data_IF_233389924109
#
_entry.id   IF_233389924109
#
_cell.length_a   1.000
_cell.length_b   1.000
_cell.length_c   1.000
_cell.angle_alpha   90.00
_cell.angle_beta   90.00
_cell.angle_gamma   90.00
#
_symmetry.space_group_name_H-M   'P 1'
#
loop_
_entity.id
_entity.type
_entity.pdbx_description
1 polymer ?
#
# COMPACT_ATOMS: atom_id res chain seq x y z
N UNK A 1 19.26 19.22 -17.91
CA UNK A 1 19.87 17.76 -16.78
C UNK A 1 18.39 17.86 -15.83
N UNK A 2 17.40 17.12 -15.75
CA UNK A 2 16.53 17.40 -14.69
C UNK A 2 17.33 15.59 -13.84
N UNK A 3 17.74 16.40 -12.61
CA UNK A 3 18.16 15.37 -11.38
C UNK A 3 16.84 14.62 -10.65
N UNK A 4 17.16 13.30 -11.06
CA UNK A 4 15.88 12.05 -10.74
C UNK A 4 15.67 12.17 -9.27
N UNK A 5 14.49 12.83 -8.93
CA UNK A 5 14.50 13.17 -7.36
C UNK A 5 13.71 11.67 -7.12
N UNK A 6 14.83 11.02 -6.28
CA UNK A 6 14.07 9.59 -5.18
C UNK A 6 13.59 10.34 -3.94
N UNK A 7 12.45 9.91 -3.24
CA UNK A 7 11.68 9.95 -2.29
C UNK A 7 11.59 8.97 -1.61
N UNK A 8 12.28 8.23 -0.17
CA UNK A 8 11.52 7.44 0.42
C UNK A 8 10.96 8.11 1.89
N UNK A 9 9.90 7.39 2.07
CA UNK A 9 9.37 7.44 3.28
C UNK A 9 9.25 6.54 4.46
N UNK A 10 10.05 6.45 5.02
CA UNK A 10 10.47 5.70 6.42
C UNK A 10 10.33 6.11 7.61
N UNK A 11 9.27 5.56 8.28
CA UNK A 11 8.97 5.54 9.73
C UNK A 11 9.03 4.76 10.62
N UNK A 12 10.24 5.05 11.24
CA UNK A 12 9.91 3.61 12.40
C UNK A 12 9.70 3.98 13.60
N UNK A 13 8.98 3.37 14.23
CA UNK A 13 8.32 3.21 15.48
C UNK A 13 7.03 4.90 15.77
N UNK A 14 6.39 5.49 15.06
CA UNK A 14 5.71 6.72 15.52
C UNK A 14 4.78 6.01 16.37
N UNK A 15 4.51 5.27 17.60
CA UNK A 15 3.88 4.63 18.25
C UNK A 15 3.66 6.00 19.60
N UNK A 16 4.05 7.22 19.57
CA UNK A 16 3.96 7.96 20.70
C UNK A 16 3.08 9.27 20.09
N UNK A 17 2.18 9.45 18.87
CA UNK A 17 1.23 10.40 18.27
C UNK A 17 -0.31 10.09 18.93
N UNK A 18 -0.62 8.82 18.77
CA UNK A 18 -1.93 8.25 18.73
C UNK A 18 -2.55 7.83 20.06
N UNK A 19 -1.78 7.80 21.30
CA UNK A 19 -1.66 7.66 22.98
C UNK A 19 -1.04 8.54 23.73
N UNK A 20 -1.92 9.62 23.72
CA UNK A 20 -1.84 10.18 24.97
C UNK A 20 -2.51 9.54 26.02
N UNK A 21 -1.34 8.89 26.71
CA UNK A 21 -1.84 8.18 28.44
C UNK A 21 -2.12 9.41 29.15
N UNK A 22 -3.62 10.51 29.34
CA UNK A 22 -3.98 10.79 30.16
C UNK A 22 -4.83 9.74 30.87
N UNK A 23 -4.37 9.44 31.98
CA UNK A 23 -5.31 9.17 33.38
C UNK A 23 -5.92 9.97 33.75
N UNK A 24 -6.95 10.33 33.40
CA UNK A 24 -8.32 11.32 34.05
C UNK A 24 -9.78 10.54 34.71
N UNK A 25 -9.46 10.30 35.85
CA UNK A 25 -10.60 9.51 36.58
C UNK A 25 -11.70 10.75 35.75
N UNK A 26 -12.67 10.16 35.83
CA UNK A 26 -14.17 10.37 36.10
C UNK A 26 -15.10 11.55 35.25
N UNK A 27 -15.53 10.76 34.08
CA UNK A 27 -16.96 11.25 33.83
C UNK A 27 -17.83 9.94 32.65
N UNK A 28 -18.49 9.06 32.97
CA UNK A 28 -19.37 8.87 32.15
C UNK A 28 -20.54 9.96 31.42
N UNK A 29 -19.87 9.99 30.12
CA UNK A 29 -21.17 10.02 28.84
C UNK A 29 -20.30 10.14 27.85
N UNK A 30 -20.06 9.62 26.20
CA UNK A 30 -20.15 9.53 25.16
C UNK A 30 -19.23 10.90 24.44
N UNK A 31 -17.97 11.33 24.95
CA UNK A 31 -17.35 11.96 24.43
C UNK A 31 -15.79 11.23 23.97
N UNK A 32 -15.11 10.22 23.62
CA UNK A 32 -13.90 9.74 23.10
C UNK A 32 -14.07 9.18 21.99
N UNK A 33 -14.90 9.51 21.19
CA UNK A 33 -14.61 9.39 19.56
C UNK A 33 -14.00 10.75 19.02
N UNK A 34 -13.47 11.76 19.66
CA UNK A 34 -13.32 12.95 18.74
C UNK A 34 -11.70 13.03 18.69
N UNK A 35 -11.08 12.76 20.00
CA UNK A 35 -9.80 13.06 19.96
C UNK A 35 -8.44 12.25 19.00
N UNK A 36 -8.85 10.92 18.73
CA UNK A 36 -8.26 9.70 18.40
C UNK A 36 -8.22 9.94 16.72
N UNK A 37 -9.20 10.52 16.08
CA UNK A 37 -9.97 10.48 14.85
C UNK A 37 -9.32 11.96 13.80
N UNK A 38 -8.58 13.17 15.37
CA UNK A 38 -8.40 14.14 14.56
C UNK A 38 -6.76 14.49 14.40
N UNK A 39 -5.98 13.67 15.61
CA UNK A 39 -4.86 13.29 15.52
C UNK A 39 -4.55 12.50 14.18
N UNK A 40 -5.24 11.56 13.68
CA UNK A 40 -5.42 11.25 12.55
C UNK A 40 -5.85 11.59 11.49
N UNK A 41 -6.44 12.22 11.33
CA UNK A 41 -6.59 13.19 9.97
C UNK A 41 -5.54 14.68 9.72
N UNK A 42 -4.94 15.08 11.50
CA UNK A 42 -3.89 16.50 11.35
C UNK A 42 -2.47 15.01 10.48
N UNK A 43 -2.17 14.11 10.88
CA UNK A 43 -1.31 13.21 10.45
C UNK A 43 -1.14 12.66 9.12
N UNK A 44 -2.44 12.47 8.59
CA UNK A 44 -3.08 12.34 7.20
C UNK A 44 -2.77 13.58 6.15
N UNK A 45 -3.09 14.85 6.98
CA UNK A 45 -3.04 16.04 6.38
C UNK A 45 -1.42 16.81 5.86
N UNK A 46 -0.23 16.23 6.60
CA UNK A 46 1.01 16.10 6.97
C UNK A 46 1.21 15.56 6.15
N UNK A 47 1.06 14.08 5.73
CA UNK A 47 1.76 12.71 4.95
C UNK A 47 1.53 13.19 3.54
N UNK A 48 0.15 13.77 3.23
CA UNK A 48 -0.39 14.60 2.40
C UNK A 48 0.04 16.03 1.47
N UNK A 49 0.38 16.69 2.69
CA UNK A 49 1.50 18.13 2.20
C UNK A 49 2.98 17.64 1.57
N UNK A 50 3.26 16.78 2.62
CA UNK A 50 4.69 16.08 1.69
C UNK A 50 4.91 15.19 0.32
N UNK A 51 3.98 14.44 0.15
CA UNK A 51 3.83 13.71 -0.95
C UNK A 51 3.35 15.18 -2.27
N UNK A 52 2.90 15.75 -1.80
CA UNK A 52 2.34 16.66 -2.69
C UNK A 52 3.82 17.94 -2.97
N UNK A 53 4.64 18.10 -2.07
CA UNK A 53 6.11 18.86 -2.25
C UNK A 53 6.65 17.97 -3.28
N UNK A 54 6.56 16.45 -3.00
CA UNK A 54 7.57 16.07 -4.11
C UNK A 54 6.52 15.47 -5.16
N UNK A 55 5.68 16.17 -5.58
CA UNK A 55 4.67 15.31 -6.72
C UNK A 55 5.46 15.53 -7.85
N UNK A 56 6.81 16.07 -8.34
CA UNK A 56 7.43 15.96 -9.36
C UNK A 56 8.63 14.73 -9.42
N UNK A 57 8.44 14.06 -7.96
CA UNK A 57 9.70 13.12 -7.79
C UNK A 57 8.76 11.40 -9.03
N UNK A 58 9.84 11.19 -9.95
CA UNK A 58 9.98 10.47 -10.70
C UNK A 58 9.73 8.75 -9.99
N UNK A 59 10.30 9.15 -8.23
CA UNK A 59 10.19 7.56 -7.70
C UNK A 59 9.83 7.70 -6.10
N UNK A 60 9.18 6.89 -6.02
CA UNK A 60 8.20 7.51 -4.58
C UNK A 60 8.79 5.31 -3.50
N UNK A 61 9.42 5.35 -2.39
CA UNK A 61 9.55 4.61 -1.69
C UNK A 61 8.61 4.86 -0.48
N UNK A 62 7.62 3.90 -0.02
CA UNK A 62 6.29 4.09 0.70
C UNK A 62 6.55 2.90 1.81
N UNK A 63 6.73 3.16 2.88
CA UNK A 63 6.56 1.93 4.09
C UNK A 63 5.24 1.95 4.78
N UNK A 64 4.64 0.78 4.92
CA UNK A 64 3.41 0.19 5.40
C UNK A 64 2.67 0.85 6.24
N UNK A 65 3.54 1.92 7.31
CA UNK A 65 2.80 3.05 8.20
C UNK A 65 2.09 4.05 6.93
N UNK A 66 2.94 4.92 6.44
CA UNK A 66 2.34 5.70 5.22
C UNK A 66 0.98 5.04 4.25
N UNK A 67 1.06 4.09 4.20
CA UNK A 67 -0.10 2.70 3.23
C UNK A 67 -1.52 2.89 4.24
N UNK A 68 -1.18 2.72 5.42
CA UNK A 68 -2.56 2.73 6.30
C UNK A 68 -2.70 3.54 6.82
N UNK A 69 -2.46 5.23 7.05
CA UNK A 69 -2.30 6.21 6.90
C UNK A 69 -2.89 7.27 5.62
N UNK A 70 -2.73 6.33 4.69
CA UNK A 70 -3.23 6.60 3.38
C UNK A 70 -4.55 6.19 3.43
N UNK A 71 -4.40 4.49 3.43
CA UNK A 71 -5.52 3.67 3.47
C UNK A 71 -7.13 4.41 4.08
N UNK A 72 -6.67 5.21 5.73
CA UNK A 72 -7.68 6.16 6.33
C UNK A 72 -8.33 7.09 5.59
N UNK A 73 -7.11 7.90 4.89
CA UNK A 73 -7.68 8.84 4.29
C UNK A 73 -8.39 8.87 2.39
N UNK A 74 -8.18 7.47 1.90
CA UNK A 74 -9.08 6.96 0.83
C UNK A 74 -10.48 6.31 1.39
N UNK A 75 -10.67 5.80 2.86
CA UNK A 75 -11.84 5.53 3.05
C UNK A 75 -13.08 6.74 3.50
N UNK A 76 -11.96 7.63 3.46
CA UNK A 76 -12.80 8.72 3.58
C UNK A 76 -13.21 9.59 2.58
N UNK A 77 -12.79 9.12 1.39
CA UNK A 77 -13.19 9.68 0.55
C UNK A 77 -12.66 11.54 0.09
N UNK A 78 -11.53 11.60 1.08
CA UNK A 78 -10.84 13.09 1.15
C UNK A 78 -9.77 13.62 0.34
N UNK A 79 -9.84 14.42 -0.17
CA UNK A 79 -8.52 14.73 -1.33
C UNK A 79 -8.02 14.05 -2.09
N UNK A 80 -7.77 14.59 -3.57
CA UNK A 80 -7.11 13.55 -4.33
C UNK A 80 -5.34 13.83 -4.78
N UNK A 81 -4.73 13.50 -4.98
CA UNK A 81 -3.06 13.34 -5.03
C UNK A 81 -2.52 13.14 -7.03
N UNK A 82 -1.78 13.72 -7.09
CA UNK A 82 -1.85 13.33 -8.75
C UNK A 82 -0.14 13.89 -8.67
N UNK A 83 0.85 12.41 -8.66
CA UNK A 83 1.93 12.62 -8.40
C UNK A 83 2.61 11.73 -10.09
N UNK A 84 3.79 12.45 -10.82
CA UNK A 84 4.46 12.23 -11.58
C UNK A 84 4.97 10.78 -11.68
N UNK A 85 5.73 10.10 -10.70
CA UNK A 85 5.62 8.81 -10.21
C UNK A 85 5.68 7.92 -11.49
N UNK A 86 7.17 7.72 -11.61
CA UNK A 86 7.34 6.31 -12.53
C UNK A 86 7.81 5.00 -11.86
N UNK A 87 8.41 5.09 -10.46
CA UNK A 87 8.69 3.65 -9.81
C UNK A 87 8.16 3.76 -8.58
N UNK A 88 6.87 3.07 -8.25
CA UNK A 88 6.79 3.23 -7.24
C UNK A 88 6.88 1.89 -6.44
N UNK A 89 7.34 1.99 -5.37
CA UNK A 89 8.15 1.19 -4.01
C UNK A 89 7.19 0.92 -3.00
N UNK A 90 6.36 -0.12 -2.55
CA UNK A 90 5.84 -0.22 -1.24
C UNK A 90 6.29 -1.52 -0.53
N UNK A 91 6.18 -0.93 0.92
CA UNK A 91 6.54 -2.17 1.65
C UNK A 91 4.91 -2.47 2.05
N UNK A 92 4.50 -3.87 2.16
CA UNK A 92 3.27 -4.07 1.74
C UNK A 92 3.29 -5.63 2.41
N UNK A 93 2.23 -6.15 3.34
CA UNK A 93 1.97 -7.59 3.32
C UNK A 93 0.78 -8.04 2.82
N UNK A 94 0.45 -6.89 2.48
CA UNK A 94 -1.47 -6.63 1.50
C UNK A 94 -2.24 -7.75 3.07
N UNK A 95 -1.83 -6.63 4.24
CA UNK A 95 -2.92 -6.77 4.92
C UNK A 95 -4.52 -6.06 4.40
N UNK A 96 -5.61 -6.44 5.37
CA UNK A 96 -6.73 -5.74 4.95
C UNK A 96 -6.35 -4.10 4.57
N UNK A 97 -6.09 -3.75 6.15
CA UNK A 97 -6.32 -1.99 6.26
C UNK A 97 -5.07 -1.64 5.25
N UNK A 98 -4.01 -2.00 4.84
CA UNK A 98 -3.14 -1.41 3.56
C UNK A 98 -4.04 -0.90 2.21
N UNK A 99 -5.39 -2.18 1.98
CA UNK A 99 -5.43 -2.21 0.55
C UNK A 99 -6.10 -0.64 0.16
N UNK A 100 -7.19 0.43 0.81
CA UNK A 100 -7.23 1.21 0.74
C UNK A 100 -5.90 2.27 0.11
N UNK A 101 -5.10 2.34 1.07
CA UNK A 101 -3.55 3.01 0.65
C UNK A 101 -3.29 2.80 -0.63
N UNK A 102 -2.88 1.20 -0.49
CA UNK A 102 -2.21 1.14 -1.98
C UNK A 102 -3.44 1.63 -3.23
N UNK A 103 -4.50 1.19 -3.15
CA UNK A 103 -5.31 1.89 -4.23
C UNK A 103 -5.17 3.33 -4.21
N UNK A 104 -4.85 4.08 -2.97
CA UNK A 104 -5.22 5.87 -3.02
C UNK A 104 -3.47 5.67 -3.78
N UNK A 105 -2.29 5.20 -3.62
CA UNK A 105 -1.14 5.65 -4.07
C UNK A 105 -1.17 5.12 -5.81
N UNK A 106 -1.73 3.96 -6.05
CA UNK A 106 -1.59 3.66 -7.81
C UNK A 106 -3.35 4.59 -8.52
N UNK A 107 -3.78 4.92 -8.01
CA UNK A 107 -4.42 5.96 -8.41
C UNK A 107 -3.87 7.52 -8.86
N UNK A 108 -3.10 7.64 -7.66
CA UNK A 108 -2.09 8.99 -7.78
C UNK A 108 -1.29 9.22 -8.92
N UNK A 109 -1.01 7.98 -8.82
CA UNK A 109 0.54 7.71 -10.02
C UNK A 109 0.37 8.10 -11.27
N UNK A 110 0.36 8.89 -12.30
CA UNK A 110 0.14 8.98 -13.40
C UNK A 110 0.87 8.33 -14.84
N UNK A 111 2.17 8.42 -14.74
CA UNK A 111 3.05 7.67 -15.54
C UNK A 111 3.84 6.40 -15.34
N UNK A 112 3.22 5.55 -14.14
CA UNK A 112 4.09 4.61 -13.50
C UNK A 112 4.16 3.79 -14.59
N UNK A 113 5.34 2.70 -14.27
CA UNK A 113 5.81 2.09 -15.49
C UNK A 113 6.57 0.80 -14.59
N UNK A 114 7.09 1.33 -13.73
CA UNK A 114 7.23 0.31 -12.28
C UNK A 114 6.56 0.29 -11.07
N UNK A 115 6.06 -0.90 -10.40
CA UNK A 115 5.76 -0.98 -9.32
C UNK A 115 6.55 -2.50 -8.54
N UNK A 116 7.32 -1.97 -7.42
CA UNK A 116 8.20 -2.71 -6.77
C UNK A 116 7.46 -3.12 -5.39
N UNK A 117 6.60 -3.87 -5.12
CA UNK A 117 6.07 -4.61 -3.88
C UNK A 117 7.18 -5.59 -2.89
N UNK A 118 7.81 -4.96 -2.00
CA UNK A 118 8.20 -5.63 -0.90
C UNK A 118 7.68 -6.32 0.83
N UNK A 119 7.82 -7.68 0.92
CA UNK A 119 7.07 -8.06 2.08
C UNK A 119 8.47 -7.47 3.38
N UNK A 120 7.86 -6.83 4.07
CA UNK A 120 8.73 -6.58 4.98
C UNK A 120 8.57 -7.41 6.11
N UNK A 121 9.41 -7.59 7.08
CA UNK A 121 9.95 -8.88 7.69
C UNK A 121 8.94 -9.09 9.08
N UNK A 122 8.29 -7.69 9.53
CA UNK A 122 7.74 -7.00 10.59
C UNK A 122 6.38 -6.39 10.58
N UNK A 123 5.44 -6.77 11.28
CA UNK A 123 4.35 -6.21 11.04
C UNK A 123 3.89 -4.51 11.35
N UNK A 124 4.41 -3.71 11.16
CA UNK A 124 3.85 -2.15 11.72
C UNK A 124 2.35 -2.22 11.42
N UNK A 125 1.60 -2.55 11.84
CA UNK A 125 -0.03 -2.33 12.12
C UNK A 125 0.31 -0.86 12.87
N UNK A 126 -1.07 0.14 12.33
CA UNK A 126 -0.95 1.05 13.30
C UNK A 126 -2.29 0.38 13.97
N UNK A 127 -2.29 1.49 15.42
CA UNK A 127 -3.28 0.88 16.01
C UNK A 127 -4.50 2.36 15.84
N UNK A 128 -5.15 1.75 15.26
CA UNK A 128 -6.89 2.45 14.82
C UNK A 128 -7.85 2.61 15.67
N UNK A 129 -8.00 3.64 16.43
CA UNK A 129 -9.67 3.55 17.19
C UNK A 129 -10.45 2.12 17.00
N UNK A 130 -11.04 1.69 17.39
CA UNK A 130 -12.13 0.40 17.65
C UNK A 130 -13.28 1.28 16.40
N UNK A 131 -13.77 2.36 17.34
CA UNK A 131 -14.85 3.01 16.37
C UNK A 131 -14.39 3.85 15.17
N UNK A 132 -12.94 4.08 14.72
CA UNK A 132 -12.76 4.30 13.39
C UNK A 132 -13.10 2.94 13.02
N UNK A 133 -12.04 2.40 12.75
CA UNK A 133 -12.11 0.65 12.55
C UNK A 133 -13.71 0.50 11.89
N UNK A 134 -14.72 0.54 12.52
CA UNK A 134 -16.22 0.09 12.77
C UNK A 134 -17.00 0.98 11.69
N UNK A 135 -16.43 2.16 11.58
CA UNK A 135 -17.01 3.50 10.94
C UNK A 135 -16.55 3.30 9.51
N UNK A 136 -15.53 2.64 9.41
CA UNK A 136 -14.93 2.91 7.92
C UNK A 136 -14.73 1.10 7.73
N UNK A 137 -15.14 0.30 7.85
CA UNK A 137 -15.23 -1.11 7.83
C UNK A 137 -15.37 -1.10 6.78
N UNK A 138 -14.81 -2.39 6.05
CA UNK A 138 -15.34 -2.86 4.72
C UNK A 138 -14.70 -4.18 4.07
N UNK A 139 -15.31 -5.29 3.11
CA UNK A 139 -14.63 -6.00 3.09
C UNK A 139 -13.19 -6.38 1.82
N UNK A 140 -12.84 -6.58 2.49
CA UNK A 140 -11.14 -6.68 1.93
C UNK A 140 -11.55 -7.63 0.39
N UNK A 141 -12.05 -9.15 0.65
CA UNK A 141 -12.82 -9.66 -0.42
C UNK A 141 -13.51 -9.15 -1.94
N UNK A 142 -12.61 -9.04 -3.34
CA UNK A 142 -12.98 -8.47 -4.28
C UNK A 142 -12.44 -6.37 -4.10
N UNK A 143 -12.21 -6.11 -3.11
CA UNK A 143 -11.59 -4.71 -3.23
C UNK A 143 -10.81 -3.86 -4.12
N UNK A 144 -10.07 -4.93 -4.76
CA UNK A 144 -9.22 -4.28 -5.90
C UNK A 144 -10.42 -4.19 -7.77
N UNK A 145 -10.78 -5.65 -7.14
CA UNK A 145 -12.01 -6.18 -8.58
C UNK A 145 -12.75 -4.66 -8.50
N UNK A 146 -13.81 -4.61 -7.70
CA UNK A 146 -14.76 -3.06 -7.67
C UNK A 146 -13.66 -1.85 -7.88
N UNK A 147 -12.30 -1.61 -8.27
CA UNK A 147 -11.94 -0.59 -7.91
C UNK A 147 -11.18 -0.83 -9.46
N UNK A 148 -11.15 -1.79 -10.10
CA UNK A 148 -10.98 -2.16 -11.90
C UNK A 148 -11.42 -0.85 -12.53
N UNK A 149 -11.71 -0.02 -12.56
CA UNK A 149 -12.40 1.03 -13.86
C UNK A 149 -11.49 1.97 -13.67
N UNK A 150 -11.38 2.35 -12.08
CA UNK A 150 -10.24 3.64 -11.68
C UNK A 150 -9.15 3.34 -11.85
N UNK A 151 -8.39 1.90 -12.22
CA UNK A 151 -6.84 1.89 -12.64
C UNK A 151 -6.65 1.90 -14.22
N UNK A 152 -7.73 1.70 -15.03
CA UNK A 152 -7.08 2.17 -16.38
C UNK A 152 -6.09 2.60 -16.71
N UNK A 153 -6.33 4.13 -16.51
CA UNK A 153 -5.50 4.85 -17.04
C UNK A 153 -4.31 5.53 -15.76
N UNK A 154 -4.03 5.15 -14.73
CA UNK A 154 -3.07 5.23 -13.93
C UNK A 154 -1.63 3.99 -14.24
N UNK A 155 -2.29 3.03 -14.62
CA UNK A 155 -2.06 1.42 -14.88
C UNK A 155 -1.53 1.18 -16.44
N UNK A 156 -1.85 2.62 -17.49
CA UNK A 156 -2.10 2.17 -18.46
C UNK A 156 0.00 1.70 -18.94
N UNK A 157 0.81 2.92 -18.21
CA UNK A 157 1.99 2.61 -19.01
C UNK A 157 2.82 1.76 -17.83
N UNK A 158 2.15 0.74 -16.75
CA UNK A 158 2.78 -0.13 -16.75
C UNK A 158 3.64 -1.53 -16.63
N UNK A 159 4.94 -1.41 -16.87
CA UNK A 159 5.47 -2.55 -18.23
C UNK A 159 6.06 -3.38 -17.22
N UNK A 160 6.67 -3.48 -15.50
CA UNK A 160 7.07 -4.16 -14.77
C UNK A 160 6.58 -4.05 -13.71
N UNK A 161 6.00 -5.05 -12.70
CA UNK A 161 5.88 -5.58 -11.47
C UNK A 161 6.92 -6.08 -10.94
N UNK A 162 7.37 -6.05 -9.88
CA UNK A 162 8.25 -7.10 -8.90
C UNK A 162 7.86 -6.93 -7.50
N UNK A 163 7.60 -8.56 -7.20
CA UNK A 163 7.10 -8.67 -5.73
C UNK A 163 8.30 -9.34 -5.03
N UNK A 164 8.61 -9.02 -3.84
CA UNK A 164 9.66 -9.15 -3.35
C UNK A 164 9.08 -10.01 -1.61
N UNK A 165 8.93 -11.47 -1.69
CA UNK A 165 8.93 -11.85 -0.03
C UNK A 165 10.29 -12.72 0.63
N UNK A 166 10.88 -12.00 1.28
CA UNK A 166 12.24 -12.01 1.84
C UNK A 166 11.60 -13.01 2.86
N UNK A 167 10.65 -13.35 3.56
CA UNK A 167 10.66 -14.45 4.99
C UNK A 167 9.19 -15.37 4.48
N UNK A 168 9.50 -15.93 5.76
CA UNK A 168 8.12 -17.89 5.42
C UNK A 168 9.09 -18.77 4.70
N UNK A 169 8.53 -19.91 4.94
CA UNK A 169 9.20 -21.23 4.79
C UNK A 169 9.33 -21.08 2.92
N UNK A 170 8.32 -20.42 2.21
CA UNK A 170 8.64 -20.40 0.99
C UNK A 170 9.23 -19.56 0.16
N UNK A 171 10.53 -19.88 0.51
CA UNK A 171 11.97 -19.69 -0.16
C UNK A 171 12.24 -20.32 -1.43
N UNK A 172 11.98 -21.33 -1.36
CA UNK A 172 12.73 -22.09 -2.50
C UNK A 172 11.20 -23.04 -3.13
N UNK A 173 11.62 -23.06 -4.52
CA UNK A 173 11.17 -23.54 -5.31
C UNK A 173 10.84 -25.21 -5.49
N UNK A 174 11.91 -25.56 -4.37
CA UNK A 174 12.74 -26.78 -4.79
C UNK A 174 11.56 -28.04 -4.11
N UNK A 175 11.17 -29.30 -4.66
CA UNK A 175 11.15 -29.96 -5.93
C UNK A 175 10.03 -29.19 -6.64
N UNK A 176 9.56 -28.65 -6.53
CA UNK A 176 7.90 -28.02 -7.10
C UNK A 176 8.07 -27.06 -7.96
N UNK A 177 7.00 -26.26 -8.46
CA UNK A 177 6.87 -25.15 -9.59
C UNK A 177 6.72 -23.65 -8.07
N UNK A 178 6.84 -23.17 -8.93
CA UNK A 178 6.47 -21.53 -8.33
C UNK A 178 4.65 -21.70 -8.08
N UNK A 179 4.00 -21.87 -6.36
CA UNK A 179 2.92 -21.77 -6.14
C UNK A 179 2.73 -20.14 -5.92
N UNK A 180 1.73 -19.55 -6.30
CA UNK A 180 1.36 -17.66 -5.42
C UNK A 180 0.74 -18.22 -4.35
N UNK A 181 -0.09 -18.89 -4.08
CA UNK A 181 -0.81 -18.74 -2.48
C UNK A 181 -0.22 -19.05 -1.46
N UNK A 182 1.16 -19.79 -1.53
CA UNK A 182 2.57 -19.93 -0.59
C UNK A 182 2.94 -18.66 -0.51
N UNK A 183 3.56 -18.08 -1.53
CA UNK A 183 4.18 -16.96 -1.97
C UNK A 183 3.72 -15.64 -0.82
N UNK A 184 2.91 -15.18 -1.17
CA UNK A 184 1.97 -14.36 -0.60
C UNK A 184 1.65 -14.27 1.18
N UNK A 185 2.04 -13.54 2.16
CA UNK A 185 0.99 -13.44 3.45
C UNK A 185 -0.22 -13.24 3.46
N UNK A 186 -0.26 -12.39 2.55
CA UNK A 186 -1.60 -12.17 2.62
C UNK A 186 -2.47 -12.91 0.85
N UNK A 187 -2.30 -14.12 0.80
CA UNK A 187 -2.30 -14.82 -0.29
C UNK A 187 -4.18 -14.43 -1.17
N UNK A 188 -4.74 -14.60 -0.78
CA UNK A 188 -5.88 -13.79 -1.64
C UNK A 188 -5.70 -12.98 -2.36
N UNK A 189 -5.77 -11.47 -1.31
CA UNK A 189 -5.53 -10.12 -1.84
C UNK A 189 -4.21 -10.00 -2.78
N UNK A 190 -2.65 -10.52 -2.53
CA UNK A 190 -1.88 -10.84 -3.26
C UNK A 190 -2.41 -11.30 -4.65
N UNK A 191 -3.21 -12.40 -4.82
CA UNK A 191 -3.62 -12.48 -6.04
C UNK A 191 -4.49 -11.69 -6.95
N UNK A 192 -5.45 -11.35 -6.18
CA UNK A 192 -6.59 -10.54 -6.70
C UNK A 192 -5.74 -9.24 -7.23
N UNK A 193 -4.97 -8.97 -6.72
CA UNK A 193 -3.79 -7.68 -7.09
C UNK A 193 -3.53 -7.98 -8.66
N UNK A 194 -3.19 -9.45 -8.57
CA UNK A 194 -2.50 -10.34 -9.93
C UNK A 194 -3.64 -10.45 -11.14
N UNK A 195 -4.83 -10.66 -10.58
CA UNK A 195 -5.80 -10.90 -11.50
C UNK A 195 -6.27 -9.06 -11.93
N UNK A 196 -5.89 -8.00 -11.39
CA UNK A 196 -6.73 -6.96 -11.55
C UNK A 196 -5.96 -6.08 -12.51
N UNK A 197 -3.96 -6.46 -12.17
CA UNK A 197 -3.23 -5.73 -12.81
C UNK A 197 -3.43 -6.96 -14.73
N UNK A 198 -3.10 -8.23 -14.17
CA UNK A 198 -2.84 -9.12 -15.97
C UNK A 198 -4.77 -8.37 -16.76
N UNK A 199 -5.55 -8.11 -16.04
CA UNK A 199 -6.73 -7.47 -16.76
C UNK A 199 -6.95 -5.96 -16.84
N UNK A 200 -6.49 -5.21 -16.65
CA UNK A 200 -6.04 -3.22 -17.03
C UNK A 200 -4.73 -2.95 -17.36
N UNK A 201 -3.55 -3.56 -17.27
CA UNK A 201 -2.53 -3.22 -17.64
C UNK A 201 -2.28 -3.96 -19.05
N UNK A 202 -2.27 -3.37 -19.79
CA UNK A 202 -1.98 -3.47 -21.66
C UNK A 202 -0.58 -3.61 -21.83
N UNK A 203 0.33 -2.81 -21.22
CA UNK A 203 1.82 -2.36 -21.55
C UNK A 203 2.95 -3.80 -20.90
N UNK A 204 2.31 -4.45 -19.71
CA UNK A 204 2.53 -4.87 -18.46
C UNK A 204 3.53 -6.35 -19.12
N UNK A 205 5.07 -5.81 -19.13
CA UNK A 205 5.78 -6.86 -19.60
C UNK A 205 5.79 -7.83 -19.34
N UNK A 206 6.21 -7.91 -18.11
CA UNK A 206 6.49 -9.13 -16.51
C UNK A 206 6.09 -8.72 -15.30
N UNK A 207 5.65 -9.60 -14.79
CA UNK A 207 5.90 -10.18 -13.47
C UNK A 207 6.81 -10.88 -12.98
N UNK A 208 7.51 -10.16 -11.78
CA UNK A 208 8.83 -10.91 -11.11
C UNK A 208 8.35 -10.98 -9.37
N UNK A 209 8.49 -12.42 -9.35
CA UNK A 209 8.75 -12.83 -7.61
C UNK A 209 9.87 -13.08 -7.33
N UNK A 210 10.32 -13.02 -5.96
CA UNK A 210 11.46 -12.62 -5.72
C UNK A 210 11.80 -13.05 -4.08
N UNK A 211 12.47 -14.28 -3.95
CA UNK A 211 12.95 -14.48 -2.62
C UNK A 211 14.62 -14.25 -2.23
N UNK A 212 14.94 -14.16 -0.95
CA UNK A 212 16.34 -14.53 -0.76
C UNK A 212 17.11 -15.27 -1.39
N UNK A 213 16.54 -16.06 -2.57
CA UNK A 213 17.38 -17.64 -2.95
C UNK A 213 17.14 -17.37 -4.22
N UNK A 214 15.71 -17.26 -4.31
CA UNK A 214 15.72 -17.51 -5.91
C UNK A 214 14.41 -16.60 -6.88
N UNK A 215 14.46 -16.22 -7.93
CA UNK A 215 13.89 -15.54 -8.69
C UNK A 215 12.90 -16.00 -9.61
N UNK A 216 11.40 -16.22 -9.99
CA UNK A 216 10.55 -16.48 -11.21
C UNK A 216 10.31 -15.59 -11.77
N UNK A 217 10.24 -15.20 -12.87
CA UNK A 217 9.66 -14.42 -13.85
C UNK A 217 8.45 -14.85 -14.44
N UNK A 218 7.36 -14.33 -14.73
CA UNK A 218 6.55 -14.54 -15.47
C UNK A 218 6.21 -13.90 -16.50
N UNK A 219 6.63 -13.70 -17.85
CA UNK A 219 6.32 -13.35 -19.07
C UNK A 219 4.64 -13.18 -19.05
N UNK A 220 4.27 -11.95 -19.68
CA UNK A 220 3.03 -11.59 -19.67
C UNK A 220 3.21 -11.97 -21.02
N UNK A 221 2.11 -12.81 -21.73
CA UNK A 221 2.16 -13.60 -22.88
C UNK A 221 0.47 -12.48 -23.38
N UNK A 222 0.83 -11.45 -24.60
CA UNK A 222 -0.52 -10.78 -24.52
C UNK A 222 -1.13 -11.07 -25.13
#
# INVERSE_FOLDING_TARGET
MLECVNVGLFMDHMFALCTKDEEEEGNEDGMNILINDQITQETENVLLEILRNFKEATSFQICNWCIQMLSCRERRDIGRLRLHCVCLHLSSKFQKWELPGIVFLLKACQNLEKLLITMPPFDEEIDLPEDYLMRYEFHANGYFINETQAFIHPLQNLKTVEIRNFEGDYQTWEPGSFEMHRFFHGAELGIELMILLRGVTVNLERVIFSTKKQKHVLPILG
#
